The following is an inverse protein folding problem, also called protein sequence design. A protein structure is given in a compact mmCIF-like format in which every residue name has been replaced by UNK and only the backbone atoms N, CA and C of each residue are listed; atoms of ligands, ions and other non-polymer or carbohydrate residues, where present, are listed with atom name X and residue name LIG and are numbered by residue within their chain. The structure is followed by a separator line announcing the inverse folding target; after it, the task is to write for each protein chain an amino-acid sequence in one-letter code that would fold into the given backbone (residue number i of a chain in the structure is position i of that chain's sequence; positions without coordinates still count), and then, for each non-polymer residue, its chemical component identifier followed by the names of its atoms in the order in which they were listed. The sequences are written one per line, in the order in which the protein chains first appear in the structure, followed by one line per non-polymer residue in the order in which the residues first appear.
data_IF_085057406207
#
_entry.id   IF_085057406207
#
_cell.length_a   1.000
_cell.length_b   1.000
_cell.length_c   1.000
_cell.angle_alpha   90.00
_cell.angle_beta   90.00
_cell.angle_gamma   90.00
#
_symmetry.space_group_name_H-M   'P 1'
#
loop_
_entity.id
_entity.type
_entity.pdbx_description
1 polymer ?
#
# COMPACT_ATOMS: atom_id res chain seq x y z
N UNK A 1 -17.80 -5.78 -0.88
CA UNK A 1 -18.32 -4.41 -0.20
C UNK A 1 -20.21 -4.69 -0.25
N UNK A 2 -20.94 -5.06 -1.24
CA UNK A 2 -22.27 -4.93 -0.98
C UNK A 2 -22.90 -5.66 0.33
N UNK A 3 -22.28 -7.00 0.51
CA UNK A 3 -22.68 -7.68 1.35
C UNK A 3 -22.41 -6.97 3.17
N UNK A 4 -21.26 -6.30 3.08
CA UNK A 4 -20.90 -5.20 4.39
C UNK A 4 -21.75 -4.20 4.39
N UNK A 5 -22.56 -3.83 3.40
CA UNK A 5 -23.13 -2.81 3.34
C UNK A 5 -24.92 -3.06 3.84
N UNK A 6 -24.99 -4.23 3.52
CA UNK A 6 -26.41 -4.44 4.63
C UNK A 6 -26.37 -5.40 5.86
N UNK A 7 -24.90 -5.23 6.33
CA UNK A 7 -25.16 -5.52 7.81
C UNK A 7 -25.01 -4.49 8.56
N UNK A 8 -25.38 -3.37 8.12
CA UNK A 8 -25.29 -2.38 9.43
C UNK A 8 -24.76 -2.19 10.13
N UNK A 9 -23.19 -2.67 10.36
CA UNK A 9 -22.47 -2.66 11.50
C UNK A 9 -21.11 -1.86 11.05
N UNK A 10 -20.47 -1.77 12.20
CA UNK A 10 -18.81 -1.01 12.12
C UNK A 10 -17.96 -2.06 11.53
N UNK A 11 -17.58 -1.23 10.05
CA UNK A 11 -16.78 -2.50 9.94
C UNK A 11 -15.84 -1.79 8.23
N UNK A 12 -14.78 -1.90 8.11
CA UNK A 12 -13.82 -1.70 7.08
C UNK A 12 -13.15 -2.75 6.59
N UNK A 13 -12.82 -2.59 4.88
CA UNK A 13 -12.64 -4.03 4.41
C UNK A 13 -11.15 -3.22 3.72
N UNK A 14 -10.09 -3.59 4.14
CA UNK A 14 -8.97 -3.68 3.38
C UNK A 14 -8.38 -4.54 2.64
N UNK A 15 -7.94 -4.00 1.12
CA UNK A 15 -7.28 -4.84 0.14
C UNK A 15 -5.83 -4.18 -0.70
N UNK A 16 -5.33 -5.19 -0.54
CA UNK A 16 -4.04 -5.24 -1.26
C UNK A 16 -3.13 -6.33 -1.51
N UNK A 17 -2.73 -6.73 -2.77
CA UNK A 17 -1.21 -7.73 -3.26
C UNK A 17 -0.26 -7.65 -2.44
N UNK A 18 0.00 -8.80 -2.09
CA UNK A 18 1.31 -9.09 -1.72
C UNK A 18 2.63 -8.47 -2.67
N UNK A 19 2.25 -8.74 -4.30
CA UNK A 19 3.14 -7.71 -5.04
C UNK A 19 2.26 -7.85 -6.49
N UNK A 20 2.60 -7.20 -7.34
CA UNK A 20 2.15 -7.04 -8.70
C UNK A 20 3.47 -8.05 -9.66
N UNK A 21 2.82 -8.38 -11.22
CA UNK A 21 2.97 -9.67 -11.45
C UNK A 21 3.48 -8.55 -12.79
N UNK A 22 4.45 -8.89 -13.64
CA UNK A 22 4.95 -9.31 -15.41
C UNK A 22 4.03 -9.79 -15.98
N UNK A 23 3.10 -9.06 -16.61
CA UNK A 23 1.85 -9.98 -17.68
C UNK A 23 2.30 -9.62 -19.50
N UNK A 24 3.56 -9.30 -19.33
CA UNK A 24 4.25 -9.32 -21.30
C UNK A 24 3.58 -7.64 -21.12
N UNK A 25 3.55 -6.98 -20.26
CA UNK A 25 3.32 -5.61 -20.85
C UNK A 25 3.83 -4.42 -21.03
N UNK A 26 4.91 -5.12 -21.90
CA UNK A 26 6.09 -3.77 -22.17
C UNK A 26 7.23 -5.06 -23.49
N UNK A 27 7.95 -4.08 -24.11
CA UNK A 27 8.69 -4.96 -25.06
C UNK A 27 10.13 -6.11 -24.47
N UNK A 28 9.91 -6.02 -23.01
CA UNK A 28 10.85 -6.49 -22.63
C UNK A 28 10.30 -8.08 -22.19
N UNK A 29 9.01 -8.34 -22.62
CA UNK A 29 8.08 -9.70 -22.79
C UNK A 29 8.07 -10.51 -21.26
N UNK A 30 8.33 -9.89 -19.97
CA UNK A 30 8.74 -10.36 -18.98
C UNK A 30 7.05 -11.04 -18.27
N UNK A 31 7.21 -12.14 -17.63
CA UNK A 31 6.52 -12.66 -17.72
C UNK A 31 6.07 -13.06 -15.73
N UNK A 32 5.37 -13.12 -14.64
CA UNK A 32 5.35 -13.44 -13.43
C UNK A 32 6.46 -12.14 -12.63
N UNK A 33 6.84 -12.93 -11.49
CA UNK A 33 7.80 -12.23 -10.85
C UNK A 33 9.49 -13.28 -10.92
N UNK A 34 10.05 -12.73 -9.86
CA UNK A 34 11.37 -13.73 -9.63
C UNK A 34 12.24 -12.94 -10.85
N UNK A 35 12.36 -12.07 -10.52
CA UNK A 35 13.96 -11.78 -11.20
C UNK A 35 14.63 -10.78 -10.40
N UNK A 36 15.97 -10.11 -10.08
CA UNK A 36 16.95 -9.74 -9.50
C UNK A 36 16.62 -8.18 -9.56
N UNK A 37 15.85 -7.78 -11.09
CA UNK A 37 15.93 -6.20 -11.25
C UNK A 37 14.31 -6.34 -11.21
N UNK A 38 13.36 -5.56 -10.29
CA UNK A 38 12.12 -5.41 -10.30
C UNK A 38 11.72 -4.59 -11.15
N UNK A 39 10.39 -4.70 -12.22
CA UNK A 39 9.56 -3.78 -12.68
C UNK A 39 8.70 -3.20 -12.00
N UNK A 40 8.54 -1.72 -12.57
CA UNK A 40 7.22 -1.03 -12.43
C UNK A 40 6.04 -1.98 -11.61
N UNK A 41 5.64 -3.21 -12.61
CA UNK A 41 3.86 -4.17 -12.44
C UNK A 41 4.33 -4.94 -11.31
N UNK A 42 5.46 -5.41 -10.73
CA UNK A 42 5.67 -6.02 -9.82
C UNK A 42 5.92 -5.00 -8.32
N UNK A 43 6.39 -3.88 -8.21
CA UNK A 43 6.40 -2.86 -7.00
C UNK A 43 5.58 -1.88 -6.67
N UNK A 44 4.32 -1.74 -8.14
CA UNK A 44 3.49 -0.50 -7.68
C UNK A 44 2.22 -1.36 -7.69
N UNK A 45 1.73 -1.84 -6.54
CA UNK A 45 0.45 -2.72 -6.62
C UNK A 45 -0.65 -1.65 -5.94
N UNK A 46 -2.10 -1.93 -6.16
CA UNK A 46 -3.31 -1.36 -5.53
C UNK A 46 -3.16 -1.72 -4.10
N UNK A 47 -3.42 -0.54 -3.41
CA UNK A 47 -3.95 -0.51 -2.01
C UNK A 47 -5.13 0.43 -1.55
N UNK A 48 -6.50 -0.29 -0.79
CA UNK A 48 -7.63 0.39 -0.97
C UNK A 48 -8.27 0.05 0.26
N UNK A 49 -8.90 1.14 1.03
CA UNK A 49 -9.31 0.31 2.09
C UNK A 49 -10.78 1.52 2.45
N UNK A 50 -11.85 0.58 1.95
CA UNK A 50 -13.12 0.80 2.59
C UNK A 50 -13.97 0.59 3.87
N UNK A 51 -14.59 2.09 4.28
CA UNK A 51 -15.47 1.82 5.54
C UNK A 51 -16.56 1.87 5.48
N UNK A 52 -17.36 1.19 6.71
CA UNK A 52 -18.98 1.30 6.47
C UNK A 52 -19.37 2.33 6.74
N UNK A 53 -20.41 3.03 6.54
CA UNK A 53 -21.21 4.71 6.76
C UNK A 53 -21.38 4.50 8.44
N UNK A 54 -21.61 3.62 9.28
CA UNK A 54 -21.02 3.19 10.70
C UNK A 54 -20.09 3.46 11.37
N UNK A 55 -18.79 3.38 9.87
CA UNK A 55 -17.88 3.59 10.85
C UNK A 55 -17.37 4.82 10.57
N UNK A 56 -17.72 5.31 9.40
CA UNK A 56 -17.42 6.69 9.13
C UNK A 56 -18.09 7.81 9.94
N UNK A 57 -19.33 7.34 10.32
CA UNK A 57 -20.28 8.26 11.42
C UNK A 57 -19.29 8.27 12.93
N UNK A 58 -18.64 6.86 13.32
CA UNK A 58 -18.66 6.73 14.47
C UNK A 58 -17.27 7.44 14.40
N UNK A 59 -15.95 6.79 13.83
CA UNK A 59 -14.53 7.29 13.78
C UNK A 59 -14.14 8.23 12.60
N UNK A 60 -14.55 9.78 12.36
CA UNK A 60 -14.75 10.56 11.08
C UNK A 60 -13.14 11.15 11.19
N UNK A 61 -12.72 10.89 12.43
CA UNK A 61 -11.45 11.35 12.86
C UNK A 61 -10.24 10.10 11.70
N UNK A 62 -10.39 8.97 11.75
CA UNK A 62 -9.90 8.03 11.21
C UNK A 62 -9.87 7.61 9.89
N UNK A 63 -11.30 8.27 9.00
CA UNK A 63 -11.69 8.51 7.79
C UNK A 63 -10.88 9.46 7.17
N UNK A 64 -11.03 10.56 7.90
CA UNK A 64 -10.22 11.86 7.64
C UNK A 64 -8.78 11.57 7.64
N UNK A 65 -8.20 11.20 8.41
CA UNK A 65 -6.37 10.78 8.17
C UNK A 65 -6.50 9.87 6.70
N UNK A 66 -7.42 8.82 6.55
CA UNK A 66 -7.33 8.23 5.56
C UNK A 66 -7.01 8.95 4.06
N UNK A 67 -8.09 9.62 3.89
CA UNK A 67 -8.36 10.17 2.84
C UNK A 67 -7.22 11.57 2.62
N UNK A 68 -6.75 12.24 3.94
CA UNK A 68 -5.64 12.85 3.98
C UNK A 68 -4.42 12.79 3.65
N UNK A 69 -3.65 11.37 4.15
CA UNK A 69 -2.80 10.47 3.90
C UNK A 69 -2.87 9.78 2.33
N UNK A 70 -3.91 9.33 1.81
CA UNK A 70 -4.00 8.84 0.38
C UNK A 70 -2.83 9.12 -0.25
N UNK A 71 -2.79 10.52 -0.79
CA UNK A 71 -1.54 10.53 -1.73
C UNK A 71 -0.39 10.16 -1.85
N UNK A 72 -0.09 10.18 -0.31
CA UNK A 72 1.37 10.06 0.31
C UNK A 72 1.89 7.86 -0.27
N UNK A 73 3.39 8.48 -0.23
CA UNK A 73 3.85 7.49 -1.03
C UNK A 73 3.51 6.22 0.39
N UNK A 74 3.63 4.81 0.10
CA UNK A 74 3.78 3.69 1.12
C UNK A 74 3.86 2.59 0.67
N UNK A 75 4.45 1.81 1.46
CA UNK A 75 4.54 0.12 1.31
C UNK A 75 3.88 -0.65 2.39
N UNK A 76 4.43 -2.33 1.76
CA UNK A 76 3.25 -3.05 2.45
C UNK A 76 3.52 -3.17 3.82
N UNK A 77 4.56 -2.70 4.31
CA UNK A 77 4.84 -3.11 6.03
C UNK A 77 4.11 -1.76 6.76
N UNK A 78 3.29 -1.00 6.21
CA UNK A 78 2.10 -0.27 7.13
C UNK A 78 0.73 -1.32 7.21
N UNK A 79 0.64 -2.45 6.07
CA UNK A 79 -0.85 -2.99 6.36
C UNK A 79 -0.82 -3.37 7.93
N UNK A 80 -0.06 -4.13 8.60
CA UNK A 80 -0.15 -4.49 9.86
C UNK A 80 -0.39 -3.77 11.22
N UNK A 81 0.55 -2.68 10.52
CA UNK A 81 0.11 -1.20 11.66
C UNK A 81 -1.59 -0.47 11.20
N UNK A 82 -2.01 -0.84 10.21
CA UNK A 82 -2.94 0.30 9.70
C UNK A 82 -4.24 -1.10 10.02
N UNK A 83 -3.84 -2.07 9.93
CA UNK A 83 -4.95 -3.24 10.32
C UNK A 83 -5.13 -2.93 12.18
N UNK A 84 -3.84 -2.88 12.84
CA UNK A 84 -4.07 -2.84 14.16
C UNK A 84 -4.96 -1.06 14.68
N UNK A 85 -4.66 -0.37 14.11
CA UNK A 85 -5.16 1.16 14.63
C UNK A 85 -6.23 1.31 13.54
N UNK A 86 -7.03 0.63 12.97
CA UNK A 86 -8.46 0.38 12.04
C UNK A 86 -9.55 -0.22 12.89
N UNK A 87 -8.66 -1.32 13.90
CA UNK A 87 -9.14 -2.11 14.32
C UNK A 87 -9.29 -2.03 16.01
N UNK A 88 -8.92 -0.12 16.28
CA UNK A 88 -8.08 0.28 17.77
C UNK A 88 -7.67 -0.84 18.65
N UNK A 89 -6.61 -1.82 18.49
CA UNK A 89 -6.17 -2.74 18.94
C UNK A 89 -4.79 -1.85 20.02
N UNK A 90 -4.71 -1.69 20.45
CA UNK A 90 -3.64 -1.80 21.42
C UNK A 90 -2.39 -2.26 21.88
N UNK A 91 -1.24 -1.93 21.12
CA UNK A 91 -0.10 -3.45 21.13
C UNK A 91 1.43 -2.36 21.24
N UNK A 92 2.60 -2.98 22.06
CA UNK A 92 3.75 -2.37 21.86
C UNK A 92 4.39 -2.30 20.90
N UNK A 93 3.37 -3.18 19.51
CA UNK A 93 4.24 -3.39 18.26
C UNK A 93 3.48 -2.57 17.42
N UNK A 94 2.28 -1.75 17.91
CA UNK A 94 1.78 -0.70 16.73
C UNK A 94 2.80 0.39 17.01
N UNK A 95 2.97 1.16 15.48
CA UNK A 95 3.47 2.30 14.74
C UNK A 95 2.86 3.15 14.63
N UNK A 96 2.21 3.96 15.18
CA UNK A 96 1.10 4.77 14.35
C UNK A 96 2.05 5.41 13.39
N UNK A 97 3.02 6.14 13.48
CA UNK A 97 3.80 6.91 11.88
C UNK A 97 3.58 5.59 10.63
N UNK A 98 3.16 4.83 10.91
CA UNK A 98 3.02 3.44 9.66
C UNK A 98 1.59 3.46 9.17
N UNK A 99 0.98 3.71 10.02
CA UNK A 99 -0.72 3.79 9.78
C UNK A 99 -1.21 5.07 9.38
N UNK A 100 -1.63 4.68 8.01
CA UNK A 100 -2.24 5.57 7.13
C UNK A 100 -3.74 6.48 7.47
N UNK A 101 -4.44 6.00 8.86
CA UNK A 101 -5.41 6.37 9.43
C UNK A 101 -4.90 7.19 10.60
N UNK A 102 -4.13 7.51 10.83
CA UNK A 102 -3.25 8.04 11.97
C UNK A 102 -2.52 9.81 11.42
N UNK A 103 -2.83 10.60 12.64
CA UNK A 103 -2.26 11.50 12.46
C UNK A 103 -0.86 11.72 12.34
N UNK A 104 -0.22 10.90 12.74
CA UNK A 104 1.28 10.87 13.46
C UNK A 104 1.63 10.15 11.90
N UNK A 105 0.81 9.87 10.51
CA UNK A 105 1.42 9.02 9.71
C UNK A 105 2.70 10.10 8.91
N UNK A 106 4.05 9.06 9.04
CA UNK A 106 4.89 9.80 8.14
C UNK A 106 5.46 9.02 7.10
N UNK A 107 5.58 9.52 5.68
CA UNK A 107 6.26 9.02 4.74
C UNK A 107 7.71 8.64 5.28
N UNK A 108 7.93 7.15 4.90
CA UNK A 108 9.13 6.58 4.80
C UNK A 108 9.89 6.17 4.02
N UNK A 109 11.14 5.73 4.13
CA UNK A 109 12.29 5.39 2.52
C UNK A 109 11.34 4.16 2.02
N UNK A 110 10.98 3.83 1.09
CA UNK A 110 10.73 2.55 0.68
C UNK A 110 11.45 1.46 0.72
N UNK A 111 10.99 0.37 0.51
CA UNK A 111 11.88 -0.81 1.12
C UNK A 111 11.35 -1.84 0.34
N UNK A 112 12.20 -2.62 -0.51
CA UNK A 112 11.00 -3.97 -1.46
C UNK A 112 12.09 -5.15 -0.93
N UNK A 113 11.75 -6.48 -0.73
CA UNK A 113 12.26 -7.54 -0.75
C UNK A 113 12.99 -8.10 -2.45
N UNK A 114 14.33 -8.43 -2.49
CA UNK A 114 14.35 -9.05 -3.66
C UNK A 114 14.16 -10.13 -3.86
N UNK A 115 14.48 -10.80 -4.53
CA UNK A 115 14.99 -12.67 -4.74
C UNK A 115 15.46 -13.30 -4.12
N UNK A 116 16.37 -12.36 -3.16
CA UNK A 116 16.72 -13.44 -2.09
C UNK A 116 16.72 -12.77 -0.48
N UNK A 117 15.25 -12.24 -0.84
CA UNK A 117 14.75 -12.08 0.39
C UNK A 117 15.59 -10.79 1.45
N UNK A 118 16.44 -10.03 0.56
CA UNK A 118 16.86 -9.07 1.26
C UNK A 118 16.42 -7.82 1.24
N UNK A 119 16.22 -6.96 2.10
CA UNK A 119 15.13 -5.44 2.08
C UNK A 119 16.34 -5.05 1.44
N UNK A 120 15.97 -4.04 0.56
CA UNK A 120 16.83 -3.02 -0.62
C UNK A 120 15.58 -1.78 -0.60
N UNK A 121 16.45 -0.60 -0.59
CA UNK A 121 15.79 0.48 -0.29
C UNK A 121 15.52 0.92 -1.95
N UNK A 122 14.34 1.31 -2.45
CA UNK A 122 13.78 1.27 -3.37
C UNK A 122 14.11 2.05 -4.41
N UNK A 123 14.85 3.13 -3.96
CA UNK A 123 16.00 3.84 -5.25
C UNK A 123 16.99 3.13 -5.26
N UNK A 124 17.08 2.27 -4.89
CA UNK A 124 18.88 0.81 -5.33
C UNK A 124 18.06 -0.16 -6.41
N UNK A 125 16.22 -0.05 -6.66
CA UNK A 125 15.95 -1.45 -6.92
C UNK A 125 16.41 -1.65 -8.72
N UNK A 126 17.33 -0.83 -8.91
CA UNK A 126 17.50 -1.14 -10.25
C UNK A 126 16.71 -0.60 -11.16
N UNK A 127 15.42 -0.09 -11.02
CA UNK A 127 14.45 0.47 -12.34
C UNK A 127 14.85 0.86 -13.52
N UNK A 128 14.63 0.29 -14.09
CA UNK A 128 15.17 0.42 -16.20
C UNK A 128 14.22 2.01 -16.13
N UNK A 129 14.91 2.52 -17.91
CA UNK A 129 14.26 3.68 -18.03
C UNK A 129 12.74 3.82 -17.89
N UNK A 130 12.06 2.98 -18.91
CA UNK A 130 10.93 1.79 -18.91
C UNK A 130 9.92 2.13 -17.75
N UNK A 131 10.52 1.47 -16.69
CA UNK A 131 10.07 1.90 -15.63
C UNK A 131 9.45 2.73 -14.22
N UNK A 132 11.06 3.98 -14.99
CA UNK A 132 10.40 5.23 -14.13
C UNK A 132 9.86 5.65 -15.24
N UNK A 133 9.50 6.08 -16.43
CA UNK A 133 8.66 6.47 -17.57
C UNK A 133 7.22 6.46 -17.28
N UNK A 134 6.64 4.95 -16.82
CA UNK A 134 6.08 4.95 -16.55
C UNK A 134 5.02 5.38 -14.94
N UNK A 135 6.34 5.71 -14.02
CA UNK A 135 6.20 6.26 -12.88
C UNK A 135 5.70 7.59 -13.51
N UNK A 136 5.99 8.38 -13.48
CA UNK A 136 6.25 9.55 -14.26
C UNK A 136 5.40 10.16 -15.08
N UNK A 137 4.80 8.82 -16.07
CA UNK A 137 3.38 9.07 -16.95
C UNK A 137 1.96 9.12 -15.92
N UNK A 138 2.09 8.21 -14.79
CA UNK A 138 1.22 8.07 -13.64
C UNK A 138 1.47 8.85 -13.08
N UNK A 139 2.05 9.88 -12.44
CA UNK A 139 1.91 10.85 -11.44
C UNK A 139 2.25 9.87 -10.07
N UNK A 140 3.12 9.06 -10.35
CA UNK A 140 3.49 8.37 -8.60
C UNK A 140 4.49 8.53 -8.57
N UNK A 141 4.85 8.53 -7.19
CA UNK A 141 5.86 9.21 -5.96
C UNK A 141 7.44 8.04 -6.77
N UNK A 142 8.26 8.85 -7.12
CA UNK A 142 9.47 7.89 -6.89
C UNK A 142 9.98 7.18 -5.38
#
# INVERSE_FOLDING_TARGET
IGMLRKQEVISALFYTPDHGEDMLDDRRKRFLHSSPNPTFYQLYIPMFIWFSENYQRDFPEKVGYAVQNKPKPVATNAVFHMMLDVAFIQTPYLQPGLSLVSSDFQTRQRMYLNDHDKPIFFYNAGLKKADKQMIDKRKLSH
#
